data_IF_882520264767
#
_entry.id   IF_882520264767
#
_cell.length_a   1.000
_cell.length_b   1.000
_cell.length_c   1.000
_cell.angle_alpha   90.00
_cell.angle_beta   90.00
_cell.angle_gamma   90.00
#
_symmetry.space_group_name_H-M   'P 1'
#
loop_
_entity.id
_entity.type
_entity.pdbx_description
1 polymer ?
#
# COMPACT_ATOMS: atom_id res chain seq x y z
N UNK A 1 -18.98 13.56 -22.45
CA UNK A 1 -18.36 15.04 -22.23
C UNK A 1 -17.69 15.24 -23.64
N UNK A 2 -18.13 16.41 -24.01
CA UNK A 2 -16.83 16.73 -25.44
C UNK A 2 -15.76 16.80 -24.90
N UNK A 3 -14.39 16.29 -25.65
CA UNK A 3 -13.20 16.71 -25.30
C UNK A 3 -12.87 17.33 -26.89
N UNK A 4 -12.69 18.96 -26.62
CA UNK A 4 -12.19 19.46 -27.04
C UNK A 4 -10.94 19.45 -28.03
N UNK A 5 -10.67 20.52 -29.54
CA UNK A 5 -9.42 20.54 -29.58
C UNK A 5 -8.09 20.72 -29.01
N UNK A 6 -8.07 21.77 -27.95
CA UNK A 6 -7.30 22.30 -27.24
C UNK A 6 -6.99 21.32 -26.23
N UNK A 7 -7.76 20.73 -25.66
CA UNK A 7 -7.90 19.50 -24.63
C UNK A 7 -6.85 18.58 -25.49
N UNK A 8 -7.50 18.28 -26.61
CA UNK A 8 -6.47 16.54 -27.22
C UNK A 8 -5.14 17.86 -27.48
N UNK A 9 -4.64 18.89 -27.98
CA UNK A 9 -3.34 19.27 -28.51
C UNK A 9 -2.36 19.43 -26.90
N UNK A 10 -3.46 19.54 -25.54
CA UNK A 10 -2.57 19.36 -24.40
C UNK A 10 -2.16 18.29 -24.42
N UNK A 11 -2.88 17.27 -24.74
CA UNK A 11 -2.79 15.70 -24.11
C UNK A 11 -1.57 15.23 -24.85
N UNK A 12 -1.83 15.99 -26.65
CA UNK A 12 -0.25 15.23 -27.27
C UNK A 12 0.57 15.84 -26.95
N UNK A 13 0.78 17.39 -26.39
CA UNK A 13 2.05 17.75 -25.81
C UNK A 13 2.32 17.09 -24.56
N UNK A 14 1.55 17.23 -23.62
CA UNK A 14 2.25 16.23 -22.90
C UNK A 14 2.85 14.59 -22.73
N UNK A 15 2.17 13.95 -23.70
CA UNK A 15 2.24 12.80 -24.06
C UNK A 15 3.96 12.82 -24.85
N UNK A 16 3.35 13.76 -25.84
CA UNK A 16 4.95 13.34 -26.71
C UNK A 16 6.05 14.32 -26.73
N UNK A 17 6.05 15.49 -26.30
CA UNK A 17 7.25 16.62 -25.62
C UNK A 17 7.43 16.33 -24.06
N UNK A 18 6.70 16.33 -23.14
CA UNK A 18 6.83 16.56 -22.36
C UNK A 18 7.23 14.98 -21.48
N UNK A 19 6.84 13.63 -22.38
CA UNK A 19 7.10 12.80 -21.57
C UNK A 19 6.01 12.37 -20.32
N UNK A 20 5.18 13.25 -20.04
CA UNK A 20 4.66 12.93 -18.82
C UNK A 20 3.44 11.54 -18.83
N UNK A 21 3.21 10.50 -17.72
CA UNK A 21 2.53 10.02 -17.53
C UNK A 21 1.70 9.63 -16.10
N UNK A 22 0.87 9.02 -16.35
CA UNK A 22 0.14 8.78 -15.18
C UNK A 22 0.45 7.27 -14.06
N UNK A 23 1.50 8.20 -13.57
CA UNK A 23 2.27 6.49 -12.89
C UNK A 23 1.65 5.54 -11.79
N UNK A 24 0.92 6.17 -11.47
CA UNK A 24 -0.13 5.41 -10.44
C UNK A 24 -1.61 5.89 -10.03
N UNK A 25 -2.38 5.27 -10.20
CA UNK A 25 -3.90 5.66 -9.31
C UNK A 25 -4.27 4.69 -8.32
N UNK A 26 -4.02 5.23 -7.06
CA UNK A 26 -4.37 4.47 -5.82
C UNK A 26 -5.23 4.97 -5.24
N UNK A 27 -6.29 3.99 -4.82
CA UNK A 27 -7.24 3.89 -4.01
C UNK A 27 -6.79 3.80 -2.53
N UNK A 28 -7.14 4.88 -1.94
CA UNK A 28 -6.77 4.79 -0.14
C UNK A 28 -8.42 4.19 0.51
N UNK A 29 -8.12 3.34 1.19
CA UNK A 29 -9.21 2.60 2.21
C UNK A 29 -9.17 2.57 4.02
N UNK A 30 -9.82 3.10 4.10
CA UNK A 30 -10.40 3.41 6.10
C UNK A 30 -11.12 1.54 5.97
N UNK A 31 -9.92 1.31 6.43
CA UNK A 31 -10.42 -0.53 7.09
C UNK A 31 -10.88 -0.31 8.64
N UNK A 32 -11.03 0.91 9.60
CA UNK A 32 -10.72 0.65 11.23
C UNK A 32 -12.61 -0.05 11.25
N UNK A 33 -13.38 -0.23 10.21
CA UNK A 33 -14.64 -0.79 10.33
C UNK A 33 -14.47 -2.26 10.56
N UNK A 34 -13.75 -2.65 10.27
CA UNK A 34 -13.23 -4.04 9.33
C UNK A 34 -12.92 -4.52 11.54
N UNK A 35 -12.38 -3.65 12.30
CA UNK A 35 -11.82 -4.47 13.37
C UNK A 35 -12.72 -5.62 14.42
N UNK A 36 -12.16 -6.64 14.92
CA UNK A 36 -12.32 -7.81 15.03
C UNK A 36 -11.33 -8.60 16.35
N UNK A 37 -12.07 -9.08 16.95
CA UNK A 37 -11.33 -9.84 18.33
C UNK A 37 -10.78 -11.16 17.41
N UNK A 38 -11.69 -11.68 17.00
CA UNK A 38 -10.98 -12.84 15.84
C UNK A 38 -10.30 -12.85 14.47
N UNK A 39 -8.99 -12.70 14.55
CA UNK A 39 -8.42 -12.83 13.03
C UNK A 39 -8.81 -13.16 12.03
N UNK A 40 -9.30 -14.04 12.01
CA UNK A 40 -10.01 -14.74 10.43
C UNK A 40 -11.02 -13.89 10.36
N UNK A 41 -12.18 -13.55 11.07
CA UNK A 41 -13.06 -13.03 10.79
C UNK A 41 -12.48 -11.63 10.64
N UNK A 42 -11.56 -10.81 11.07
CA UNK A 42 -10.91 -9.39 10.54
C UNK A 42 -10.55 -9.90 9.28
N UNK A 43 -9.86 -11.09 8.57
CA UNK A 43 -9.50 -11.16 7.35
C UNK A 43 -10.15 -11.38 6.27
N UNK A 44 -11.47 -11.56 6.70
CA UNK A 44 -12.57 -11.54 5.97
C UNK A 44 -13.23 -10.88 6.06
N UNK A 45 -13.47 -9.36 6.96
CA UNK A 45 -14.02 -8.25 6.44
C UNK A 45 -13.07 -7.36 5.88
N UNK A 46 -11.57 -7.38 6.16
CA UNK A 46 -10.97 -7.00 5.25
C UNK A 46 -11.22 -7.16 3.75
N UNK A 47 -11.28 -8.22 3.65
CA UNK A 47 -11.23 -9.19 1.98
C UNK A 47 -12.15 -8.17 1.22
N UNK A 48 -13.51 -8.57 2.20
CA UNK A 48 -14.95 -7.87 1.83
C UNK A 48 -14.68 -7.08 1.82
N UNK A 49 -14.69 -5.97 2.55
CA UNK A 49 -14.17 -4.03 2.18
C UNK A 49 -13.27 -3.58 1.26
N UNK A 50 -12.01 -4.99 0.84
CA UNK A 50 -11.36 -4.55 -0.55
C UNK A 50 -11.83 -4.53 -1.61
N UNK A 51 -12.78 -5.72 -1.54
CA UNK A 51 -12.99 -5.90 -3.08
C UNK A 51 -14.34 -5.58 -3.17
N UNK A 52 -15.36 -5.03 -2.72
CA UNK A 52 -16.33 -4.42 -2.65
C UNK A 52 -15.59 -3.03 -2.93
N UNK A 53 -14.89 -1.85 -2.20
CA UNK A 53 -14.78 -0.78 -2.34
C UNK A 53 -14.11 -0.01 -3.68
N UNK A 54 -13.14 -1.61 -4.16
CA UNK A 54 -12.36 -1.50 -5.20
C UNK A 54 -12.75 -2.08 -7.17
N UNK A 55 -13.84 -2.46 -6.92
CA UNK A 55 -14.59 -3.32 -7.73
C UNK A 55 -14.17 -2.28 -9.51
N UNK A 56 -14.91 -0.94 -9.28
CA UNK A 56 -15.01 -0.69 -10.08
C UNK A 56 -13.77 0.11 -10.55
N UNK A 57 -12.68 0.02 -9.56
CA UNK A 57 -11.14 0.65 -9.90
C UNK A 57 -10.39 0.48 -11.16
N UNK A 58 -9.93 -0.58 -11.04
CA UNK A 58 -9.44 -1.19 -12.47
C UNK A 58 -10.29 -0.68 -13.85
N UNK A 59 -11.06 -1.56 -14.13
CA UNK A 59 -12.19 -1.30 -15.26
C UNK A 59 -12.52 0.33 -15.97
N UNK A 60 -12.49 1.29 -14.64
CA UNK A 60 -12.68 2.50 -14.76
C UNK A 60 -11.18 3.21 -15.11
N UNK A 61 -10.27 2.98 -14.38
CA UNK A 61 -8.85 3.10 -14.95
C UNK A 61 -8.27 2.84 -16.48
N UNK A 62 -8.73 1.63 -17.08
CA UNK A 62 -8.84 1.04 -18.24
C UNK A 62 -9.67 1.81 -19.05
N UNK A 63 -10.83 2.60 -18.92
CA UNK A 63 -11.99 3.42 -20.09
C UNK A 63 -11.36 4.46 -19.91
N UNK A 64 -10.23 5.16 -19.34
CA UNK A 64 -9.86 6.15 -18.98
C UNK A 64 -8.54 6.51 -19.76
N UNK A 65 -7.91 5.36 -19.96
CA UNK A 65 -6.94 5.09 -20.54
C UNK A 65 -7.13 5.13 -21.99
N UNK A 66 -7.90 4.42 -22.37
CA UNK A 66 -8.78 3.98 -23.70
C UNK A 66 -9.39 5.85 -24.44
N UNK A 67 -9.88 6.15 -23.72
CA UNK A 67 -10.73 7.50 -23.82
C UNK A 67 -10.12 8.85 -23.58
N UNK A 68 -8.70 8.87 -22.82
CA UNK A 68 -7.70 9.48 -23.15
C UNK A 68 -6.41 9.74 -23.80
N UNK A 69 -6.43 8.09 -24.23
CA UNK A 69 -5.06 8.17 -24.71
C UNK A 69 -3.84 8.33 -23.68
N UNK A 70 -4.06 7.98 -22.21
CA UNK A 70 -3.07 8.35 -21.44
C UNK A 70 -3.00 6.92 -20.43
N UNK A 71 -1.76 6.24 -20.36
CA UNK A 71 -1.18 5.07 -19.92
C UNK A 71 -1.29 5.31 -18.40
N UNK A 72 -1.72 4.69 -17.63
CA UNK A 72 -2.06 4.47 -15.92
C UNK A 72 -1.39 3.18 -15.98
N UNK A 73 0.01 3.89 -15.48
CA UNK A 73 0.55 2.23 -15.66
C UNK A 73 0.76 1.61 -14.11
N UNK A 74 0.11 1.77 -13.42
CA UNK A 74 0.31 1.04 -12.08
C UNK A 74 -1.62 1.51 -11.71
N UNK A 75 -2.50 0.39 -11.41
CA UNK A 75 -3.81 0.18 -10.35
C UNK A 75 -3.24 -0.10 -8.84
N UNK A 76 -3.78 0.78 -7.71
CA UNK A 76 -3.23 0.37 -6.69
C UNK A 76 -4.29 0.39 -5.54
N UNK A 77 -4.12 -0.21 -4.22
CA UNK A 77 -5.03 -0.21 -2.91
C UNK A 77 -3.72 0.22 -2.11
N UNK A 78 -4.01 1.15 -0.93
CA UNK A 78 -4.01 1.53 -0.25
C UNK A 78 -4.76 1.49 1.25
N UNK A 79 -4.68 0.86 2.40
CA UNK A 79 -5.18 0.53 3.18
C UNK A 79 -4.73 1.35 4.42
N UNK A 80 -5.81 1.26 5.82
CA UNK A 80 -5.16 1.68 7.10
C UNK A 80 -4.33 0.80 7.38
N UNK A 81 -2.90 1.55 7.96
CA UNK A 81 -1.97 0.23 8.40
C UNK A 81 -2.68 -0.40 9.31
N UNK A 82 -2.26 -1.54 9.11
CA UNK A 82 -3.05 -2.88 9.69
C UNK A 82 -2.46 -3.28 11.19
N UNK A 83 -1.72 -2.42 11.72
CA UNK A 83 -1.10 -2.25 12.96
C UNK A 83 -2.03 -1.80 13.90
N UNK A 84 -3.13 -0.94 13.63
CA UNK A 84 -3.85 0.38 13.81
C UNK A 84 -5.26 -1.12 14.48
N UNK A 85 -5.63 -2.03 13.50
CA UNK A 85 -7.02 -2.10 13.10
C UNK A 85 -6.54 -3.86 14.39
N UNK A 86 -5.62 -3.92 14.24
CA UNK A 86 -4.67 -5.38 15.04
C UNK A 86 -4.72 -5.22 16.24
N UNK A 87 -5.11 -3.73 16.95
CA UNK A 87 -5.12 -3.85 18.38
C UNK A 87 -5.80 -4.76 19.08
N UNK A 88 -7.20 -4.48 18.40
CA UNK A 88 -8.21 -4.99 18.93
C UNK A 88 -8.18 -7.11 19.10
N UNK A 89 -7.17 -7.89 18.68
CA UNK A 89 -6.84 -8.79 18.14
C UNK A 89 -5.84 -9.11 19.54
N UNK A 90 -5.67 -10.37 19.98
CA UNK A 90 -4.88 -11.38 20.40
C UNK A 90 -3.70 -12.09 19.84
N UNK A 91 -3.73 -12.21 18.54
CA UNK A 91 -3.22 -12.70 17.49
C UNK A 91 -2.16 -12.20 17.61
N UNK A 92 -0.77 -13.47 17.99
CA UNK A 92 0.64 -13.38 17.17
C UNK A 92 1.06 -13.12 15.90
N UNK A 93 -0.08 -13.60 15.05
CA UNK A 93 0.70 -13.78 13.69
C UNK A 93 -0.38 -13.27 13.10
N UNK A 94 0.24 -12.24 12.22
CA UNK A 94 -0.71 -11.54 11.64
C UNK A 94 -1.03 -11.32 9.83
N UNK A 95 -0.14 -12.08 9.59
CA UNK A 95 0.03 -13.25 8.35
C UNK A 95 -1.59 -14.02 7.64
N UNK A 96 -2.07 -14.24 8.41
CA UNK A 96 -3.88 -14.28 7.56
C UNK A 96 -4.67 -12.68 6.78
N UNK A 97 -4.35 -11.74 7.17
CA UNK A 97 -4.31 -10.43 6.80
C UNK A 97 -3.85 -10.12 5.29
N UNK A 98 -3.03 -10.25 5.84
CA UNK A 98 -2.08 -9.86 4.24
C UNK A 98 -2.17 -10.79 3.32
N UNK A 99 -2.72 -12.50 3.54
CA UNK A 99 -3.15 -12.92 2.40
C UNK A 99 -4.12 -13.02 2.06
N UNK A 100 -5.58 -12.37 2.93
CA UNK A 100 -7.16 -11.71 2.45
C UNK A 100 -6.87 -10.84 1.98
N UNK A 101 -5.72 -9.52 2.07
CA UNK A 101 -5.73 -8.63 1.28
C UNK A 101 -4.82 -8.67 -0.29
N UNK A 102 -3.99 -9.94 -0.47
CA UNK A 102 -3.49 -11.00 -1.60
C UNK A 102 -4.50 -11.14 -2.61
N UNK A 103 -5.66 -12.15 -1.95
CA UNK A 103 -6.88 -12.87 -2.72
C UNK A 103 -7.38 -11.63 -2.84
N UNK A 104 -7.79 -10.33 -2.42
CA UNK A 104 -8.64 -9.08 -2.82
C UNK A 104 -7.81 -8.72 -3.79
N UNK A 105 -6.42 -8.41 -3.92
CA UNK A 105 -5.90 -7.68 -4.67
C UNK A 105 -6.23 -8.70 -6.41
N UNK A 106 -5.79 -9.90 -5.83
CA UNK A 106 -5.91 -10.85 -7.02
C UNK A 106 -7.58 -10.44 -7.85
N UNK A 107 -8.85 -10.48 -7.10
CA UNK A 107 -9.95 -10.70 -7.94
C UNK A 107 -9.83 -9.23 -8.41
N UNK A 108 -9.77 -7.65 -7.69
CA UNK A 108 -9.99 -6.85 -8.50
C UNK A 108 -9.11 -6.29 -9.62
N UNK A 109 -7.71 -7.10 -9.66
CA UNK A 109 -6.66 -6.80 -10.46
C UNK A 109 -5.75 -5.78 -10.63
N UNK A 110 -5.96 -5.40 -9.19
CA UNK A 110 -4.94 -4.36 -9.04
C UNK A 110 -3.20 -4.99 -8.67
N UNK A 111 -2.05 -4.42 -9.06
CA UNK A 111 -0.71 -4.20 -9.44
C UNK A 111 -0.20 -4.32 -7.57
N UNK A 112 -0.59 -3.82 -7.02
CA UNK A 112 0.31 -3.64 -5.70
C UNK A 112 -0.85 -3.05 -4.64
N UNK A 113 -0.88 -3.64 -2.95
CA UNK A 113 -1.60 -3.20 -2.06
C UNK A 113 -0.41 -3.03 -1.13
N UNK A 114 -0.40 -1.79 -0.64
CA UNK A 114 0.13 -1.43 0.61
C UNK A 114 -1.20 -1.13 1.78
N UNK A 115 0.27 -1.25 2.77
CA UNK A 115 -0.90 -0.65 4.18
C UNK A 115 -0.48 -2.03 5.21
N UNK A 116 0.28 -3.22 5.38
CA UNK A 116 0.67 -4.23 5.99
C UNK A 116 1.78 -3.35 6.48
N UNK A 117 1.07 -2.37 7.71
CA UNK A 117 2.51 -1.64 7.64
C UNK A 117 2.14 -0.88 9.82
N UNK A 118 3.03 -0.70 10.20
CA UNK A 118 3.43 0.03 11.64
C UNK A 118 4.18 1.12 11.72
N UNK A 119 3.35 1.96 12.17
CA UNK A 119 3.99 3.76 12.93
C UNK A 119 4.35 3.99 14.25
N UNK A 120 5.96 2.90 14.16
CA UNK A 120 6.90 2.83 15.61
C UNK A 120 7.37 3.68 15.98
N UNK A 121 7.02 5.28 15.36
CA UNK A 121 8.71 5.87 15.55
C UNK A 121 8.47 6.87 17.00
N UNK A 122 7.24 6.43 17.61
CA UNK A 122 6.79 7.25 19.02
C UNK A 122 6.92 6.07 20.13
N UNK A 123 7.39 4.86 19.63
CA UNK A 123 7.49 3.41 20.32
C UNK A 123 6.21 2.71 19.47
N UNK A 124 6.62 1.03 19.93
CA UNK A 124 5.88 0.20 19.51
C UNK A 124 4.76 -0.34 20.62
N UNK A 125 3.57 -0.63 20.24
CA UNK A 125 2.46 -1.67 20.67
C UNK A 125 2.70 -2.90 20.65
N UNK A 126 1.82 -3.50 21.04
CA UNK A 126 2.20 -4.97 20.87
C UNK A 126 1.85 -5.32 19.41
N UNK A 127 0.04 -4.81 18.88
CA UNK A 127 0.17 -5.07 17.83
C UNK A 127 1.22 -4.77 16.41
N UNK A 128 1.46 -3.61 17.04
CA UNK A 128 3.15 -3.31 16.20
C UNK A 128 4.16 -4.20 16.37
N UNK A 129 4.26 -5.13 17.38
CA UNK A 129 5.23 -6.09 17.15
C UNK A 129 5.10 -7.25 16.72
N UNK A 130 3.47 -7.47 16.82
CA UNK A 130 2.79 -8.29 16.09
C UNK A 130 3.24 -8.47 14.62
N UNK A 131 3.49 -7.44 13.90
CA UNK A 131 2.86 -7.24 12.81
C UNK A 131 4.42 -7.04 12.07
N UNK A 132 5.51 -6.38 12.70
CA UNK A 132 6.72 -6.50 12.45
C UNK A 132 7.22 -7.80 12.56
N UNK A 133 6.69 -8.75 13.37
CA UNK A 133 7.24 -9.88 13.07
C UNK A 133 6.55 -10.93 12.23
N UNK A 134 5.39 -10.66 11.84
CA UNK A 134 4.75 -11.50 11.21
C UNK A 134 5.12 -11.06 9.58
N UNK A 135 5.71 -10.10 9.43
CA UNK A 135 6.53 -9.62 7.84
C UNK A 135 7.25 -10.63 7.13
N UNK A 136 8.09 -11.38 7.46
CA UNK A 136 8.75 -12.64 6.53
C UNK A 136 7.56 -13.49 6.01
N UNK A 137 7.11 -13.66 6.81
CA UNK A 137 6.06 -15.07 6.38
C UNK A 137 5.34 -14.67 5.41
N UNK A 138 4.48 -13.22 5.52
CA UNK A 138 3.27 -12.29 5.23
C UNK A 138 3.60 -11.94 4.02
N UNK A 139 5.22 -11.93 3.47
CA UNK A 139 5.36 -11.16 2.26
C UNK A 139 6.23 -12.28 1.70
N UNK A 140 6.40 -13.86 1.88
CA UNK A 140 7.04 -15.10 1.57
C UNK A 140 5.87 -15.53 1.42
N UNK A 141 4.57 -15.54 1.86
CA UNK A 141 3.34 -16.37 1.00
C UNK A 141 2.50 -15.03 0.36
N UNK A 142 2.52 -14.05 -0.52
CA UNK A 142 1.82 -13.06 -0.70
C UNK A 142 2.78 -12.37 -2.06
N UNK A 143 2.22 -12.21 -3.14
CA UNK A 143 2.62 -11.73 -4.31
C UNK A 143 2.23 -9.84 -4.72
N UNK A 144 1.19 -9.90 -3.91
CA UNK A 144 0.89 -7.92 -3.98
C UNK A 144 1.05 -7.26 -3.49
N UNK A 145 1.05 -7.74 -1.89
CA UNK A 145 1.21 -7.09 -0.93
C UNK A 145 2.68 -6.28 -0.13
N UNK A 146 2.59 -5.03 -0.01
CA UNK A 146 3.57 -4.61 0.54
C UNK A 146 3.95 -3.91 2.11
N UNK A 147 4.80 -4.11 2.21
CA UNK A 147 4.50 -3.83 3.44
C UNK A 147 5.74 -2.39 3.91
N UNK A 148 5.11 -1.64 5.08
CA UNK A 148 5.81 -0.44 5.63
C UNK A 148 5.96 -0.45 7.59
N UNK A 149 7.30 0.52 7.42
CA UNK A 149 7.20 0.66 8.93
C UNK A 149 8.10 1.74 9.29
N UNK A 150 7.53 2.40 9.89
CA UNK A 150 7.69 4.48 10.01
C UNK A 150 8.54 4.06 11.20
N UNK A 151 10.02 4.52 11.17
CA UNK A 151 10.47 3.98 12.46
C UNK A 151 11.40 5.35 13.06
N UNK A 152 10.77 6.79 12.42
CA UNK A 152 10.97 8.16 12.82
C UNK A 152 10.58 8.90 12.10
N UNK A 153 10.41 10.39 13.35
CA UNK A 153 10.08 11.18 12.27
C UNK A 153 11.10 12.68 12.92
N UNK A 154 10.80 13.89 12.12
CA UNK A 154 11.17 15.04 12.49
C UNK A 154 11.01 15.33 13.72
N UNK A 155 9.53 15.25 14.46
CA UNK A 155 9.31 15.64 15.39
C UNK A 155 9.55 14.51 16.89
N UNK A 156 9.65 13.05 16.82
CA UNK A 156 10.06 12.20 18.06
C UNK A 156 11.12 11.83 18.05
N UNK A 157 12.05 12.19 16.89
CA UNK A 157 13.36 11.34 16.81
C UNK A 157 13.49 9.94 16.16
N UNK A 158 14.64 9.34 16.02
CA UNK A 158 14.59 7.76 15.69
C UNK A 158 13.77 6.58 16.61
N UNK A 159 13.12 6.02 16.53
CA UNK A 159 13.29 4.83 17.28
C UNK A 159 14.05 3.49 17.33
N UNK A 160 15.38 3.82 17.64
CA UNK A 160 16.08 2.85 17.49
C UNK A 160 16.33 1.57 17.58
N UNK A 161 15.26 1.23 18.98
CA UNK A 161 15.28 -0.14 19.22
C UNK A 161 14.58 -0.86 17.79
N UNK A 162 12.97 0.01 17.24
CA UNK A 162 12.40 -0.45 16.24
C UNK A 162 13.69 -0.59 14.76
N UNK A 163 14.52 0.59 14.59
CA UNK A 163 15.45 -0.01 13.38
C UNK A 163 16.19 -0.78 13.32
N UNK A 164 16.76 -0.97 14.28
CA UNK A 164 17.19 -2.40 14.87
C UNK A 164 16.68 -3.62 14.47
N UNK A 165 15.61 -3.44 15.16
CA UNK A 165 14.49 -5.07 14.86
C UNK A 165 14.40 -5.10 13.38
N UNK A 166 14.04 -4.22 12.47
CA UNK A 166 13.86 -3.80 11.44
C UNK A 166 15.09 -4.56 10.23
N UNK A 167 15.84 -4.00 11.13
CA UNK A 167 17.52 -4.41 10.06
C UNK A 167 17.00 -6.31 10.10
N UNK A 168 16.94 -6.72 11.60
CA UNK A 168 16.82 -7.69 11.70
C UNK A 168 15.91 -8.33 10.70
N UNK A 169 14.65 -8.01 10.19
CA UNK A 169 13.22 -8.55 9.76
C UNK A 169 13.38 -8.08 8.43
N UNK A 170 14.44 -7.48 7.98
CA UNK A 170 14.75 -7.23 6.14
C UNK A 170 15.71 -8.38 5.57
N UNK A 171 16.25 -8.71 6.34
CA UNK A 171 17.36 -10.24 6.75
C UNK A 171 16.71 -10.98 6.04
N UNK A 172 15.61 -11.70 7.54
CA UNK A 172 14.75 -12.76 7.00
C UNK A 172 13.76 -12.56 6.33
N UNK A 173 12.88 -11.50 5.91
CA UNK A 173 12.35 -11.25 4.54
C UNK A 173 13.19 -11.69 3.29
N UNK A 174 14.40 -11.62 2.87
CA UNK A 174 15.26 -11.98 1.93
C UNK A 174 15.61 -12.98 2.15
N UNK A 175 16.01 -13.95 3.21
CA UNK A 175 16.19 -15.04 3.31
C UNK A 175 15.00 -16.29 2.95
N UNK A 176 14.12 -15.44 3.76
CA UNK A 176 12.21 -15.91 3.41
C UNK A 176 11.90 -16.45 1.97
N UNK A 177 12.12 -14.78 1.18
CA UNK A 177 12.44 -15.05 -0.30
C UNK A 177 13.36 -15.70 -0.96
N UNK A 178 14.36 -16.17 -0.77
CA UNK A 178 15.47 -15.95 -1.82
C UNK A 178 15.57 -16.94 -3.06
N UNK A 179 14.56 -17.94 -2.95
CA UNK A 179 14.29 -18.74 -4.31
C UNK A 179 13.39 -18.02 -5.37
N UNK A 180 12.54 -16.97 -4.96
CA UNK A 180 12.32 -15.93 -5.88
C UNK A 180 13.12 -14.43 -5.81
N UNK A 181 14.10 -14.44 -5.96
CA UNK A 181 15.52 -13.44 -5.89
C UNK A 181 15.33 -11.96 -4.84
N UNK A 182 14.30 -13.33 -3.63
CA UNK A 182 14.72 -11.60 -2.47
C UNK A 182 13.59 -10.88 -2.27
N UNK A 183 12.46 -11.04 -3.42
CA UNK A 183 11.91 -10.08 -3.80
C UNK A 183 10.78 -9.62 -2.45
N UNK A 184 10.43 -10.50 -1.04
CA UNK A 184 9.76 -10.02 -0.55
C UNK A 184 10.69 -9.05 0.21
N UNK A 185 12.11 -8.64 0.15
CA UNK A 185 12.87 -7.43 0.57
C UNK A 185 12.80 -6.68 -0.19
N UNK A 186 12.16 -6.77 -1.78
CA UNK A 186 11.94 -5.84 -2.45
C UNK A 186 10.37 -4.74 -2.12
N UNK A 187 9.48 -5.60 -1.51
CA UNK A 187 8.36 -5.26 -1.26
C UNK A 187 8.34 -4.34 0.15
N UNK A 188 9.20 -4.53 0.89
CA UNK A 188 9.30 -3.85 2.56
C UNK A 188 9.89 -2.59 2.57
N UNK A 189 9.82 -1.77 3.33
CA UNK A 189 10.11 0.00 3.10
C UNK A 189 10.33 0.05 4.52
N UNK A 190 11.10 0.49 5.16
CA UNK A 190 11.54 1.15 6.50
C UNK A 190 11.64 2.52 6.22
N UNK A 191 10.42 3.68 6.38
CA UNK A 191 10.74 4.96 6.69
C UNK A 191 11.40 5.78 7.79
N UNK A 192 11.75 6.68 7.45
CA UNK A 192 11.79 7.95 8.70
C UNK A 192 11.37 9.08 8.32
N UNK A 193 10.30 9.61 8.82
CA UNK A 193 9.27 11.05 8.57
C UNK A 193 8.30 10.46 7.38
N UNK A 194 7.65 9.46 7.55
CA UNK A 194 6.62 9.21 6.31
C UNK A 194 5.43 10.41 7.06
N UNK A 195 4.87 11.05 5.74
CA UNK A 195 3.94 11.89 5.73
C UNK A 195 2.65 11.37 6.28
N UNK A 196 2.02 11.77 6.73
CA UNK A 196 -0.02 11.54 7.63
C UNK A 196 -0.37 10.25 6.81
N UNK A 197 0.19 10.83 5.75
CA UNK A 197 -0.98 9.88 4.41
C UNK A 197 -0.12 10.01 3.30
N UNK A 198 0.22 8.65 3.43
CA UNK A 198 1.48 7.72 1.63
C UNK A 198 0.83 7.11 0.42
N UNK A 199 0.01 7.97 -0.26
CA UNK A 199 -0.99 6.88 -1.58
C UNK A 199 0.15 6.00 -2.47
N UNK A 200 1.64 6.33 -2.30
CA UNK A 200 2.82 6.22 -3.43
C UNK A 200 3.53 5.00 -2.54
N UNK A 201 4.12 4.58 -3.78
CA UNK A 201 5.30 3.32 -3.77
C UNK A 201 5.02 1.87 -2.89
N UNK A 202 6.05 1.42 -2.51
CA UNK A 202 5.91 0.00 -1.82
C UNK A 202 5.44 -0.25 -0.44
N UNK A 203 5.64 1.32 0.55
CA UNK A 203 5.07 1.27 1.34
C UNK A 203 4.05 2.67 1.59
N UNK A 204 3.19 2.52 0.80
CA UNK A 204 1.77 2.93 0.53
C UNK A 204 1.21 2.46 1.95
N UNK A 205 0.48 3.53 2.72
CA UNK A 205 -0.87 3.64 3.69
C UNK A 205 -1.87 4.71 3.40
N UNK A 206 -2.88 4.03 3.95
CA UNK A 206 -3.93 5.32 3.83
C UNK A 206 -4.24 5.83 5.25
N UNK A 207 -3.69 7.03 5.28
CA UNK A 207 -3.84 7.85 6.77
C UNK A 207 -5.03 7.91 7.72
N UNK A 208 -4.53 8.53 9.29
CA UNK A 208 -5.53 8.41 10.22
C UNK A 208 -6.74 9.52 9.86
N UNK A 209 -6.41 10.38 9.37
CA UNK A 209 -7.01 11.90 9.40
C UNK A 209 -7.91 12.10 8.00
N UNK A 210 -7.70 10.72 6.91
CA UNK A 210 -8.31 10.56 5.45
C UNK A 210 -9.97 10.20 5.43
N UNK A 211 -10.43 10.23 4.21
CA UNK A 211 -12.16 10.22 4.40
C UNK A 211 -12.01 8.56 4.09
N UNK A 212 -13.31 7.93 4.50
CA UNK A 212 -13.02 6.48 4.17
C UNK A 212 -13.24 5.79 2.33
N UNK A 213 -12.49 6.59 1.73
CA UNK A 213 -12.26 6.75 0.48
C UNK A 213 -11.48 7.31 -0.36
N UNK A 214 -10.37 7.46 -0.81
CA UNK A 214 -9.57 8.46 -1.36
C UNK A 214 -9.41 8.38 -2.76
N UNK A 215 -9.45 8.82 -3.69
CA UNK A 215 -8.43 8.52 -4.84
C UNK A 215 -7.84 9.24 -5.05
N UNK A 216 -6.22 9.19 -5.23
CA UNK A 216 -4.63 9.39 -5.55
C UNK A 216 -4.33 9.40 -6.54
N UNK A 217 -3.96 10.31 -7.22
CA UNK A 217 -3.12 9.83 -8.68
C UNK A 217 -1.66 10.52 -8.85
N UNK A 218 -0.89 10.05 -9.28
CA UNK A 218 0.92 10.31 -9.22
C UNK A 218 1.19 10.62 -10.73
N UNK A 219 1.33 11.25 -10.96
CA UNK A 219 2.02 12.20 -12.19
C UNK A 219 3.58 11.98 -12.61
N UNK A 220 4.14 11.11 -13.38
CA UNK A 220 5.70 10.60 -13.09
C UNK A 220 6.34 12.17 -13.72
N UNK A 221 7.32 12.34 -12.89
CA UNK A 221 7.95 13.49 -13.26
C UNK A 221 9.44 13.28 -13.63
N UNK A 222 10.02 11.90 -13.77
CA UNK A 222 11.58 12.06 -14.37
C UNK A 222 11.50 11.90 -15.44
N UNK A 223 10.04 11.91 -16.82
CA UNK A 223 10.74 11.97 -17.98
C UNK A 223 10.47 13.57 -18.78
N UNK A 224 10.67 14.64 -16.98
CA UNK A 224 10.33 15.98 -17.87
C UNK A 224 11.90 16.68 -17.55
N UNK A 225 12.75 15.74 -17.11
CA UNK A 225 14.40 16.38 -16.61
C UNK A 225 15.87 15.80 -17.57
#
# INVERSE_FOLDING_TARGET
>A
MQITPAEIAETLAMVNKEHLDIRTITLGLNLRGCTDSDIDTMARKVYDRMTTAAEQLVPTAEQLEREYGIPIVNKRISVTPIAEICAATDACDLSPIAVAMDKAAKVVGVDFVGGFSALVHKGASRADNNLMDSIPDALAATDFVCSSVNVGSTRAGINMDAAFKMAGIVKKTAEATADRQCIGAGKLVVFCNAVEDNPFMAGAFHGSGEADAVVNVGVSGPGVV
#
